data_IF_247856337178
#
_entry.id   IF_247856337178
#
_cell.length_a   1.000
_cell.length_b   1.000
_cell.length_c   1.000
_cell.angle_alpha   90.00
_cell.angle_beta   90.00
_cell.angle_gamma   90.00
#
_symmetry.space_group_name_H-M   'P 1'
#
loop_
_entity.id
_entity.type
_entity.pdbx_description
1 polymer ?
#
# COMPACT_ATOMS: atom_id res chain seq x y z
N UNK A 1 -15.38 18.41 7.29
CA UNK A 1 -13.82 18.39 7.78
C UNK A 1 -14.18 16.19 7.91
N UNK A 2 -14.54 15.43 8.97
CA UNK A 2 -14.43 14.16 9.00
C UNK A 2 -14.71 13.49 7.83
N UNK A 3 -15.89 13.64 7.13
CA UNK A 3 -16.57 13.07 6.06
C UNK A 3 -15.66 13.25 4.55
N UNK A 4 -15.06 14.58 4.29
CA UNK A 4 -13.86 14.64 3.42
C UNK A 4 -12.56 14.29 3.81
N UNK A 5 -12.17 13.74 4.90
CA UNK A 5 -11.11 13.15 5.16
C UNK A 5 -11.21 11.58 4.89
N UNK A 6 -12.36 11.09 5.12
CA UNK A 6 -13.02 9.62 4.96
C UNK A 6 -12.75 9.73 3.41
N UNK A 7 -13.38 10.33 2.30
CA UNK A 7 -13.42 10.00 1.32
C UNK A 7 -12.22 10.41 0.70
N UNK A 8 -11.40 10.72 0.88
CA UNK A 8 -10.10 11.35 1.15
C UNK A 8 -9.40 9.67 0.98
N UNK A 9 -9.29 9.55 2.15
CA UNK A 9 -8.40 8.56 2.63
C UNK A 9 -8.92 6.84 2.00
N UNK A 10 -10.43 6.69 1.45
CA UNK A 10 -11.10 5.74 0.95
C UNK A 10 -10.58 5.91 -0.44
N UNK A 11 -10.15 6.92 -1.05
CA UNK A 11 -10.41 7.20 -2.78
C UNK A 11 -8.87 6.84 -3.09
N UNK A 12 -7.94 7.27 -2.10
CA UNK A 12 -6.48 6.59 -2.18
C UNK A 12 -5.67 5.79 -1.70
N UNK A 13 -7.20 4.73 -1.08
CA UNK A 13 -6.69 3.45 -0.49
C UNK A 13 -7.48 2.11 -2.13
N UNK A 14 -8.56 2.89 -2.44
CA UNK A 14 -8.56 2.19 -2.96
C UNK A 14 -8.04 2.47 -4.99
N UNK A 15 -7.48 3.59 -4.98
CA UNK A 15 -6.27 3.49 -6.16
C UNK A 15 -5.16 2.85 -5.69
N UNK A 16 -4.64 2.58 -5.06
CA UNK A 16 -3.62 2.11 -4.45
C UNK A 16 -3.88 0.07 -4.39
N UNK A 17 -4.70 -0.14 -4.24
CA UNK A 17 -5.59 -1.38 -4.44
C UNK A 17 -5.59 -1.67 -6.13
N UNK A 18 -6.09 -0.80 -6.89
CA UNK A 18 -6.21 -0.81 -8.54
C UNK A 18 -4.85 -0.70 -8.82
N UNK A 19 -3.76 -0.54 -8.34
CA UNK A 19 -2.49 0.02 -9.06
C UNK A 19 -2.03 -1.60 -8.51
N UNK A 20 -2.20 -2.36 -7.03
CA UNK A 20 -1.63 -3.36 -6.89
C UNK A 20 -2.06 -4.45 -8.03
N UNK A 21 -3.81 -4.57 -7.90
CA UNK A 21 -4.20 -5.57 -8.96
C UNK A 21 -3.68 -5.45 -10.63
N UNK A 22 -3.46 -4.54 -10.53
CA UNK A 22 -2.91 -4.12 -12.37
C UNK A 22 -1.40 -4.99 -12.37
N UNK A 23 -0.59 -4.29 -11.48
CA UNK A 23 0.52 -5.11 -11.35
C UNK A 23 0.57 -6.56 -11.15
N UNK A 24 -0.10 -7.22 -10.38
CA UNK A 24 -0.60 -8.82 -10.47
C UNK A 24 -1.06 -9.35 -11.31
N UNK A 25 -2.66 -8.18 -12.34
CA UNK A 25 -2.25 -8.96 -13.77
C UNK A 25 -1.38 -9.06 -14.79
N UNK A 26 -0.68 -7.66 -15.34
CA UNK A 26 0.63 -7.85 -15.63
C UNK A 26 1.57 -8.96 -15.68
N UNK A 27 1.95 -9.05 -14.06
CA UNK A 27 2.93 -10.22 -13.76
C UNK A 27 2.15 -11.57 -13.89
N UNK A 28 0.73 -11.83 -13.73
CA UNK A 28 0.16 -12.92 -14.15
C UNK A 28 0.13 -13.48 -15.74
N UNK A 29 0.04 -12.34 -16.44
CA UNK A 29 0.22 -12.20 -18.24
C UNK A 29 1.44 -12.20 -18.74
N UNK A 30 2.62 -12.18 -17.58
CA UNK A 30 3.75 -12.29 -18.62
C UNK A 30 4.35 -11.16 -18.80
N UNK A 31 3.47 -9.76 -18.41
CA UNK A 31 3.80 -8.68 -19.13
C UNK A 31 4.91 -7.55 -18.46
N UNK A 32 4.71 -8.30 -17.23
CA UNK A 32 6.03 -7.75 -16.20
C UNK A 32 6.59 -8.72 -15.30
N UNK A 33 7.40 -8.79 -14.97
CA UNK A 33 8.34 -9.99 -14.21
C UNK A 33 9.01 -9.37 -12.68
N UNK A 34 7.93 -10.09 -11.52
CA UNK A 34 8.46 -10.28 -10.29
C UNK A 34 10.11 -10.72 -10.04
N UNK A 35 11.12 -9.88 -9.63
CA UNK A 35 11.99 -10.43 -9.34
C UNK A 35 12.38 -9.94 -7.83
N UNK A 36 13.19 -10.93 -6.73
CA UNK A 36 13.61 -10.46 -5.76
C UNK A 36 15.24 -10.55 -5.87
N UNK A 37 16.29 -9.44 -5.39
CA UNK A 37 17.09 -9.57 -5.17
C UNK A 37 17.93 -10.05 -4.38
N UNK A 38 18.33 -11.43 -4.32
CA UNK A 38 19.31 -12.28 -3.63
C UNK A 38 20.44 -11.29 -3.66
N UNK A 39 21.01 -10.90 -2.00
CA UNK A 39 22.58 -10.37 -1.82
C UNK A 39 23.39 -11.81 -2.21
N UNK A 40 24.18 -11.16 -3.30
CA UNK A 40 25.17 -11.71 -4.05
C UNK A 40 25.67 -13.37 -3.77
N UNK A 41 25.30 -14.63 -4.04
CA UNK A 41 25.88 -15.59 -3.99
C UNK A 41 25.82 -16.50 -5.05
N UNK A 42 26.95 -16.56 -5.95
CA UNK A 42 26.52 -16.96 -7.91
C UNK A 42 26.00 -16.34 -8.67
N UNK A 43 26.67 -16.61 -9.83
CA UNK A 43 26.01 -16.89 -11.02
C UNK A 43 24.49 -17.91 -11.02
N UNK A 44 23.79 -17.70 -10.40
CA UNK A 44 22.44 -18.71 -10.38
C UNK A 44 21.71 -17.39 -11.08
N UNK A 45 20.81 -17.61 -11.98
CA UNK A 45 19.85 -16.65 -12.75
C UNK A 45 18.85 -16.15 -11.63
N UNK A 46 18.80 -15.01 -11.37
CA UNK A 46 17.52 -14.52 -11.12
C UNK A 46 16.96 -15.27 -9.96
N UNK A 47 16.40 -15.90 -9.03
CA UNK A 47 15.72 -16.04 -8.54
C UNK A 47 14.07 -15.81 -8.63
N UNK A 48 13.30 -16.34 -9.33
CA UNK A 48 11.70 -15.80 -9.51
C UNK A 48 10.61 -16.76 -8.52
N UNK A 49 9.99 -16.03 -8.25
CA UNK A 49 8.70 -16.00 -6.70
C UNK A 49 8.20 -17.21 -7.37
N UNK A 50 7.79 -18.54 -6.83
CA UNK A 50 6.57 -19.40 -7.25
C UNK A 50 5.20 -18.64 -7.24
N UNK A 51 4.47 -19.53 -7.80
CA UNK A 51 3.00 -18.85 -8.24
C UNK A 51 2.67 -18.11 -7.13
N UNK A 52 2.45 -19.42 -5.65
CA UNK A 52 2.07 -19.01 -4.65
C UNK A 52 2.72 -17.71 -3.76
N UNK A 53 4.44 -17.59 -3.93
CA UNK A 53 4.96 -16.75 -3.10
C UNK A 53 4.74 -14.74 -3.69
N UNK A 54 3.69 -15.21 -5.46
CA UNK A 54 3.78 -14.22 -5.87
C UNK A 54 2.74 -13.82 -5.34
N UNK A 55 1.58 -14.31 -5.23
CA UNK A 55 0.11 -14.27 -4.21
C UNK A 55 0.65 -13.69 -2.84
N UNK A 56 1.00 -14.25 -2.26
CA UNK A 56 1.32 -13.98 -0.77
C UNK A 56 1.87 -12.32 -0.79
N UNK A 57 3.22 -12.16 -1.47
CA UNK A 57 3.72 -11.02 -2.38
C UNK A 57 2.24 -10.03 -2.03
N UNK A 58 1.48 -9.45 -3.15
CA UNK A 58 0.87 -9.41 -3.81
C UNK A 58 -0.65 -8.66 -2.30
N UNK A 59 -0.70 -9.60 -1.19
CA UNK A 59 -1.32 -9.67 -0.41
C UNK A 59 -0.77 -8.80 0.72
N UNK A 60 0.28 -9.24 1.15
CA UNK A 60 1.23 -8.54 1.27
C UNK A 60 1.46 -6.73 1.16
N UNK A 61 1.69 -6.58 0.09
CA UNK A 61 1.59 -5.10 -0.40
C UNK A 61 0.12 -4.75 -0.04
N UNK A 62 -1.08 -5.19 0.10
CA UNK A 62 -2.30 -4.52 -0.19
C UNK A 62 -2.48 -4.42 1.95
N UNK A 63 -2.03 -5.06 2.27
CA UNK A 63 -2.16 -5.47 3.89
C UNK A 63 -1.14 -4.21 4.67
N UNK A 64 -0.14 -3.43 3.66
CA UNK A 64 0.60 -2.42 3.79
C UNK A 64 0.10 -0.98 3.58
N UNK A 65 -0.64 -1.22 2.01
CA UNK A 65 -1.17 0.04 1.62
C UNK A 65 -2.35 0.09 2.84
N UNK A 66 -3.22 -0.52 3.36
CA UNK A 66 -4.29 -0.55 4.45
C UNK A 66 -3.74 0.41 5.97
N UNK A 67 -2.53 -0.44 6.42
CA UNK A 67 -1.74 0.15 7.39
C UNK A 67 -1.43 1.39 7.71
N UNK A 68 -0.63 1.71 6.24
CA UNK A 68 -0.17 3.24 5.92
C UNK A 68 -1.39 4.27 5.81
N UNK A 69 -2.51 3.47 5.17
CA UNK A 69 -3.60 4.55 4.68
C UNK A 69 -4.24 5.02 6.51
N UNK A 70 -4.88 4.02 7.27
CA UNK A 70 -4.59 4.01 8.76
C UNK A 70 -4.08 5.05 9.22
N UNK A 71 -3.09 4.79 9.37
CA UNK A 71 -1.44 5.43 10.21
C UNK A 71 -1.97 6.97 9.46
N UNK A 72 -2.32 7.21 8.54
CA UNK A 72 -2.23 8.73 7.97
C UNK A 72 -3.80 9.12 8.56
N UNK A 73 -4.64 8.57 8.57
CA UNK A 73 -6.08 8.92 8.28
C UNK A 73 -5.66 9.82 9.84
N UNK A 74 -5.43 8.35 11.25
CA UNK A 74 -5.12 8.37 12.17
C UNK A 74 -4.17 9.85 13.07
N UNK A 75 -3.16 10.00 11.84
CA UNK A 75 -2.71 11.54 11.95
C UNK A 75 -2.69 12.45 11.59
N UNK A 76 -4.08 12.89 10.61
CA UNK A 76 -5.07 13.36 10.11
C UNK A 76 -5.45 14.16 11.17
N UNK A 77 -6.39 13.24 11.53
CA UNK A 77 -7.44 13.12 12.20
C UNK A 77 -7.02 13.89 13.64
N UNK A 78 -6.02 13.57 14.66
CA UNK A 78 -5.43 14.20 15.48
C UNK A 78 -5.25 15.76 15.32
N UNK A 79 -4.62 15.90 13.96
CA UNK A 79 -4.09 17.16 13.90
C UNK A 79 -4.97 18.32 13.29
N UNK A 80 -6.07 17.89 12.72
CA UNK A 80 -7.55 18.11 12.49
C UNK A 80 -8.32 18.16 13.85
N UNK A 81 -9.10 17.39 14.30
CA UNK A 81 -9.90 17.33 15.46
C UNK A 81 -9.38 17.27 16.48
N UNK A 82 -8.16 17.15 17.10
CA UNK A 82 -8.08 17.43 18.75
C UNK A 82 -6.90 18.14 18.69
N UNK A 83 -6.18 18.49 17.89
CA UNK A 83 -4.83 19.82 17.82
C UNK A 83 -5.70 20.79 17.12
N UNK A 84 -6.39 20.41 15.97
CA UNK A 84 -6.91 21.77 15.53
C UNK A 84 -7.72 22.53 16.65
N UNK A 85 -8.53 22.37 17.19
CA UNK A 85 -9.86 23.32 18.06
C UNK A 85 -9.10 23.04 19.40
N UNK A 86 -7.73 22.83 19.71
CA UNK A 86 -7.59 23.29 21.02
C UNK A 86 -6.69 24.85 21.49
N UNK A 87 -7.21 25.54 20.45
CA UNK A 87 -7.03 27.63 20.21
C UNK A 87 -7.69 28.53 20.08
N UNK A 88 -9.35 27.91 19.92
CA UNK A 88 -10.03 28.53 20.12
C UNK A 88 -11.20 29.09 20.89
N UNK A 89 -10.25 29.05 22.05
CA UNK A 89 -11.45 29.28 23.67
C UNK A 89 -10.76 29.78 24.57
N UNK A 90 -10.37 30.70 23.88
CA UNK A 90 -10.10 31.81 25.34
C UNK A 90 -9.67 33.19 24.58
#
# INVERSE_FOLDING_TARGET
>A
MMHEMDTKHIRELDNAKSEIDTLRADVAAGRRKLRISSGSMGDAGTPQLTEVARQDYYDLLRMMAENERQTKYLQDYVNTECRGNNGKHR
#
